data_IF_185116289839
#
_entry.id   IF_185116289839
#
_cell.length_a   1.000
_cell.length_b   1.000
_cell.length_c   1.000
_cell.angle_alpha   90.00
_cell.angle_beta   90.00
_cell.angle_gamma   90.00
#
_symmetry.space_group_name_H-M   'P 1'
#
loop_
_entity.id
_entity.type
_entity.pdbx_description
1 polymer ?
#
# COMPACT_ATOMS: atom_id res chain seq x y z
N UNK A 1 -22.06 0.63 5.04
CA UNK A 1 -21.49 2.29 5.44
C UNK A 1 -20.33 2.92 4.83
N UNK A 2 -19.09 2.51 4.91
CA UNK A 2 -17.87 3.00 4.47
C UNK A 2 -17.62 2.99 2.75
N UNK A 3 -18.46 1.41 2.48
CA UNK A 3 -17.95 1.08 0.66
C UNK A 3 -18.79 2.17 0.00
N UNK A 4 -19.99 2.46 0.56
CA UNK A 4 -21.21 3.35 -0.19
C UNK A 4 -20.38 5.42 0.43
N UNK A 5 -20.11 5.39 1.02
CA UNK A 5 -19.66 6.91 1.37
C UNK A 5 -18.27 6.92 0.23
N UNK A 6 -17.40 5.67 0.39
CA UNK A 6 -16.49 5.83 -1.00
C UNK A 6 -16.68 5.68 -2.03
N UNK A 7 -17.68 5.17 -2.70
CA UNK A 7 -18.35 4.85 -3.65
C UNK A 7 -17.67 3.82 -4.19
N UNK A 8 -17.30 2.72 -3.41
CA UNK A 8 -16.52 1.57 -4.07
C UNK A 8 -17.74 1.04 -4.55
N UNK A 9 -17.62 0.31 -5.70
CA UNK A 9 -18.77 -0.66 -6.34
C UNK A 9 -18.10 -2.42 -5.69
N UNK A 10 -18.78 -2.72 -5.13
CA UNK A 10 -18.58 -4.21 -4.10
C UNK A 10 -18.58 -5.43 -5.24
N UNK A 11 -18.83 -5.48 -6.81
CA UNK A 11 -18.78 -6.06 -8.16
C UNK A 11 -17.69 -6.06 -8.44
N UNK A 12 -17.13 -5.10 -8.57
CA UNK A 12 -15.88 -4.38 -9.59
C UNK A 12 -14.80 -4.72 -8.44
N UNK A 13 -15.09 -4.56 -7.00
CA UNK A 13 -13.99 -5.60 -5.72
C UNK A 13 -14.15 -6.86 -5.75
N UNK A 14 -14.95 -7.85 -5.98
CA UNK A 14 -15.03 -8.88 -6.32
C UNK A 14 -14.69 -9.49 -7.90
N UNK A 15 -14.61 -8.44 -8.81
CA UNK A 15 -13.58 -9.09 -10.21
C UNK A 15 -12.70 -9.13 -9.64
N UNK A 16 -11.82 -7.78 -9.53
CA UNK A 16 -10.63 -7.24 -9.07
C UNK A 16 -9.89 -8.55 -8.27
N UNK A 17 -10.72 -9.10 -7.43
CA UNK A 17 -10.12 -9.85 -6.49
C UNK A 17 -9.87 -10.98 -7.26
N UNK A 18 -10.56 -11.83 -7.82
CA UNK A 18 -11.32 -13.14 -8.90
C UNK A 18 -9.46 -12.61 -10.00
N UNK A 19 -9.61 -11.61 -10.27
CA UNK A 19 -8.40 -11.22 -11.33
C UNK A 19 -6.86 -11.37 -10.90
N UNK A 20 -7.02 -10.68 -9.58
CA UNK A 20 -6.01 -10.92 -9.12
C UNK A 20 -5.34 -12.30 -8.49
N UNK A 21 -6.27 -13.20 -8.26
CA UNK A 21 -5.80 -14.44 -7.62
C UNK A 21 -5.58 -15.69 -9.41
N UNK A 22 -6.31 -15.40 -10.12
CA UNK A 22 -5.72 -16.09 -11.63
C UNK A 22 -4.24 -15.50 -11.95
N UNK A 23 -4.38 -14.19 -11.59
CA UNK A 23 -2.52 -13.61 -11.79
C UNK A 23 -1.76 -14.50 -10.63
N UNK A 24 -1.97 -14.25 -9.61
CA UNK A 24 -1.17 -15.28 -8.72
C UNK A 24 -1.00 -16.41 -8.86
N UNK A 25 -1.64 -16.99 -9.43
CA UNK A 25 -1.47 -18.78 -9.73
C UNK A 25 -1.08 -18.49 -10.96
N UNK A 26 -1.46 -18.11 -12.05
CA UNK A 26 -0.56 -17.80 -13.15
C UNK A 26 0.77 -17.73 -13.70
N UNK A 27 1.54 -16.94 -12.63
CA UNK A 27 2.89 -16.43 -12.21
C UNK A 27 3.81 -17.39 -11.24
N UNK A 28 3.35 -18.29 -10.45
CA UNK A 28 3.37 -18.60 -9.44
C UNK A 28 3.95 -17.42 -7.89
N UNK A 29 2.94 -16.78 -7.94
CA UNK A 29 3.57 -15.79 -6.87
C UNK A 29 3.92 -16.70 -5.50
N UNK A 30 4.62 -16.13 -5.05
CA UNK A 30 4.96 -16.83 -3.49
C UNK A 30 3.76 -16.54 -2.55
N UNK A 31 3.74 -17.76 -1.09
CA UNK A 31 2.64 -17.26 -0.60
C UNK A 31 2.69 -16.46 0.50
N UNK A 32 1.88 -14.96 0.24
CA UNK A 32 2.09 -13.76 1.43
C UNK A 32 2.51 -13.33 2.60
N UNK A 33 1.92 -14.79 3.22
CA UNK A 33 2.25 -15.30 4.78
C UNK A 33 3.61 -15.42 4.32
N UNK A 34 4.63 -16.20 3.56
CA UNK A 34 5.86 -16.46 3.73
C UNK A 34 6.56 -14.87 3.46
N UNK A 35 6.01 -14.39 2.53
CA UNK A 35 7.00 -12.78 2.13
C UNK A 35 6.38 -11.70 3.44
N UNK A 36 5.45 -11.79 3.76
CA UNK A 36 4.98 -10.57 5.58
C UNK A 36 5.93 -11.50 6.40
N UNK A 37 6.31 -12.81 6.49
CA UNK A 37 7.40 -13.42 7.53
C UNK A 37 8.65 -12.18 7.46
N UNK A 38 9.18 -12.70 6.50
CA UNK A 38 10.72 -12.16 5.73
C UNK A 38 10.50 -10.43 6.49
N UNK A 39 8.95 -9.68 5.62
CA UNK A 39 9.16 -7.77 5.71
C UNK A 39 9.17 -8.08 7.47
N UNK A 40 8.47 -8.68 8.42
CA UNK A 40 8.21 -8.99 9.74
C UNK A 40 9.67 -9.15 10.40
N UNK A 41 10.45 -9.53 9.72
CA UNK A 41 12.25 -9.89 10.55
C UNK A 41 13.32 -8.31 10.19
N UNK A 42 12.28 -7.55 9.23
CA UNK A 42 13.29 -6.56 9.26
C UNK A 42 12.93 -4.93 9.57
N UNK A 43 10.94 -5.41 9.95
CA UNK A 43 10.35 -4.31 10.57
C UNK A 43 10.31 -4.36 12.37
N UNK A 44 9.60 -5.59 12.56
CA UNK A 44 9.68 -5.38 13.74
C UNK A 44 10.43 -5.20 14.73
N UNK A 45 10.17 -4.32 15.66
CA UNK A 45 11.11 -4.11 17.18
C UNK A 45 11.83 -2.75 17.16
N UNK A 46 11.71 -2.25 15.20
CA UNK A 46 12.60 -0.86 14.34
C UNK A 46 11.71 -0.02 14.34
N UNK A 47 12.11 1.01 14.67
CA UNK A 47 11.36 2.79 14.34
C UNK A 47 11.24 2.69 12.53
N UNK A 48 10.31 2.94 12.44
CA UNK A 48 9.39 2.64 11.00
C UNK A 48 8.99 3.80 10.31
N UNK A 49 9.93 4.64 9.16
CA UNK A 49 9.38 5.77 8.65
C UNK A 49 8.06 5.68 7.41
N UNK A 50 6.70 5.94 7.71
CA UNK A 50 5.91 5.53 6.81
C UNK A 50 5.73 7.05 5.84
N UNK A 51 6.09 6.80 4.44
CA UNK A 51 6.11 7.87 3.56
C UNK A 51 4.87 7.77 2.80
N UNK A 52 4.37 8.83 2.81
CA UNK A 52 3.20 9.48 2.11
C UNK A 52 3.51 10.30 1.01
N UNK A 53 2.67 10.21 0.06
CA UNK A 53 3.01 11.52 -1.08
C UNK A 53 1.89 12.76 -1.14
N UNK A 54 1.81 13.07 0.19
CA UNK A 54 1.26 14.67 0.12
C UNK A 54 2.31 15.78 0.17
N UNK A 55 1.38 17.03 0.57
CA UNK A 55 2.95 18.36 0.31
C UNK A 55 3.48 18.27 1.11
N UNK A 56 3.83 18.16 2.26
CA UNK A 56 4.97 18.02 3.05
C UNK A 56 5.77 17.03 2.91
N UNK A 57 5.75 15.96 2.10
CA UNK A 57 6.67 14.96 1.64
C UNK A 57 8.29 15.77 1.22
N UNK A 58 8.32 16.51 0.24
CA UNK A 58 9.20 17.05 -0.11
C UNK A 58 9.79 18.11 0.96
N UNK A 59 9.04 18.27 2.09
CA UNK A 59 9.88 19.22 2.78
C UNK A 59 10.70 18.45 4.16
N UNK A 60 10.51 17.07 4.69
CA UNK A 60 10.07 16.76 5.30
C UNK A 60 11.22 14.99 5.09
N UNK A 61 11.33 14.59 3.92
CA UNK A 61 11.74 13.10 3.79
C UNK A 61 13.19 13.54 3.83
N UNK A 62 14.15 14.71 3.92
CA UNK A 62 15.65 14.67 4.82
C UNK A 62 15.87 14.20 6.19
N UNK A 63 13.96 14.14 7.09
CA UNK A 63 14.60 14.07 8.11
C UNK A 63 14.84 12.16 8.38
N UNK A 64 14.79 11.45 7.31
CA UNK A 64 14.89 10.05 7.76
C UNK A 64 16.25 9.76 7.19
N UNK A 65 16.95 9.08 8.47
CA UNK A 65 18.12 8.86 9.09
C UNK A 65 18.64 7.32 7.94
N UNK A 66 20.06 7.37 7.89
CA UNK A 66 20.38 6.09 6.61
C UNK A 66 20.61 4.74 7.98
N UNK A 67 20.67 3.80 6.93
CA UNK A 67 20.00 2.62 7.77
C UNK A 67 18.42 2.24 8.16
N UNK A 68 17.54 3.35 8.05
CA UNK A 68 16.23 3.40 8.45
C UNK A 68 15.22 2.18 7.65
N UNK A 69 14.14 1.80 8.25
CA UNK A 69 12.92 0.74 7.73
C UNK A 69 12.21 1.68 7.00
N UNK A 70 11.81 1.90 5.83
CA UNK A 70 10.72 2.27 5.30
C UNK A 70 9.70 2.36 4.61
N UNK A 71 8.72 2.56 4.59
CA UNK A 71 7.43 1.62 4.13
C UNK A 71 7.04 3.38 3.18
N UNK A 72 7.05 3.22 2.24
CA UNK A 72 6.56 4.04 1.40
C UNK A 72 5.72 4.05 0.67
N UNK A 73 4.48 5.09 0.36
CA UNK A 73 3.37 4.62 -0.14
C UNK A 73 3.16 5.47 -2.11
N UNK A 74 3.05 4.58 -2.76
CA UNK A 74 2.89 4.69 -4.34
C UNK A 74 4.15 5.68 -4.98
N UNK A 75 4.15 6.51 -5.56
CA UNK A 75 5.34 7.66 -6.20
C UNK A 75 6.12 8.22 -4.95
N UNK A 76 5.58 8.40 -3.64
CA UNK A 76 6.42 8.74 -2.75
C UNK A 76 7.74 8.17 -2.75
N UNK A 77 7.77 6.97 -2.92
CA UNK A 77 9.41 6.02 -3.12
C UNK A 77 10.13 6.16 -3.97
N UNK A 78 9.95 7.37 -5.29
CA UNK A 78 10.65 7.64 -5.60
C UNK A 78 11.68 8.59 -5.13
N UNK A 79 11.06 9.26 -3.47
CA UNK A 79 12.01 10.29 -2.88
C UNK A 79 13.34 9.45 -2.31
N UNK A 80 13.08 7.93 -2.38
CA UNK A 80 14.63 7.21 -1.90
C UNK A 80 15.42 7.46 -2.85
N UNK A 81 15.44 7.55 -3.99
CA UNK A 81 16.60 8.48 -4.75
C UNK A 81 17.88 9.23 -4.49
N UNK A 82 17.20 10.32 -3.37
CA UNK A 82 17.71 10.78 -2.71
C UNK A 82 18.36 10.63 -0.87
N UNK A 83 17.44 9.33 -0.79
CA UNK A 83 18.36 8.70 0.48
C UNK A 83 19.82 7.35 0.58
N UNK A 84 20.19 7.44 1.25
CA UNK A 84 21.34 6.30 1.40
C UNK A 84 20.50 4.92 1.28
N UNK A 85 21.46 4.22 2.36
CA UNK A 85 21.19 3.03 2.40
C UNK A 85 20.39 2.66 3.42
N UNK A 86 19.00 2.11 3.12
CA UNK A 86 17.54 2.03 3.12
C UNK A 86 17.07 0.39 3.36
N UNK A 87 16.15 0.10 4.09
CA UNK A 87 15.51 -1.13 3.60
C UNK A 87 13.84 -0.47 3.46
N UNK A 88 13.53 -0.77 2.58
CA UNK A 88 12.29 0.01 1.66
C UNK A 88 11.08 -1.35 1.33
N UNK A 89 10.10 -0.53 1.47
CA UNK A 89 8.88 -1.73 1.60
C UNK A 89 7.84 -0.80 0.54
N UNK A 90 7.56 -0.95 -0.57
CA UNK A 90 6.76 -0.41 -1.56
C UNK A 90 5.26 -0.62 -1.10
N UNK A 91 4.07 0.10 -0.95
CA UNK A 91 2.62 -0.11 -0.89
C UNK A 91 2.13 0.75 -1.88
N UNK A 92 1.35 0.20 -3.39
CA UNK A 92 1.26 0.85 -4.45
C UNK A 92 0.03 0.55 -4.72
N UNK A 93 -1.02 0.93 -5.50
CA UNK A 93 -1.77 0.61 -6.80
C UNK A 93 -1.68 0.61 -8.14
N UNK A 94 0.02 1.42 -8.37
CA UNK A 94 0.57 1.88 -9.44
C UNK A 94 -0.07 2.72 -10.26
N UNK A 95 -0.73 3.80 -9.58
CA UNK A 95 -1.05 4.92 -9.80
C UNK A 95 0.00 5.82 -9.93
N UNK A 96 0.78 5.75 -9.25
CA UNK A 96 1.79 6.55 -9.47
C UNK A 96 2.97 6.20 -10.28
N UNK A 97 2.79 5.72 -11.34
CA UNK A 97 4.07 4.67 -12.47
C UNK A 97 4.85 3.26 -11.81
N UNK A 98 4.81 2.54 -12.64
CA UNK A 98 5.43 1.06 -11.97
C UNK A 98 7.55 1.33 -11.62
N UNK A 99 7.48 2.75 -11.51
CA UNK A 99 9.07 3.00 -11.50
C UNK A 99 9.59 2.83 -10.16
N UNK A 100 8.53 3.69 -8.95
CA UNK A 100 8.95 3.83 -7.56
C UNK A 100 9.05 2.23 -7.26
N UNK A 101 8.03 1.63 -7.60
CA UNK A 101 8.49 0.43 -7.32
C UNK A 101 9.12 -0.62 -7.60
N UNK A 102 9.44 -0.65 -9.05
CA UNK A 102 11.26 -1.08 -9.27
C UNK A 102 12.06 -0.42 -8.53
N UNK A 103 11.89 0.94 -8.48
CA UNK A 103 12.97 1.36 -7.65
C UNK A 103 13.42 0.61 -6.60
N UNK A 104 12.16 0.43 -5.54
CA UNK A 104 12.18 -0.40 -4.11
C UNK A 104 13.00 -1.82 -4.83
N UNK A 105 12.00 -2.60 -5.44
CA UNK A 105 12.80 -3.96 -5.86
C UNK A 105 14.08 -3.74 -6.20
N UNK A 106 14.75 -3.05 -7.05
CA UNK A 106 16.13 -3.20 -7.21
C UNK A 106 16.83 -2.97 -6.35
N UNK A 107 16.79 -2.21 -4.91
CA UNK A 107 17.72 -2.02 -3.99
C UNK A 107 17.03 -2.91 -2.91
N UNK A 108 16.56 -3.95 -3.68
CA UNK A 108 15.99 -5.55 -2.53
C UNK A 108 15.18 -5.24 -1.74
N UNK A 109 13.93 -4.49 -1.81
CA UNK A 109 13.28 -4.37 -0.79
C UNK A 109 11.99 -5.27 -1.58
N UNK A 110 10.49 -5.20 -0.98
CA UNK A 110 9.37 -6.10 -1.16
C UNK A 110 8.09 -4.92 -1.79
N UNK A 111 7.50 -5.29 -2.61
CA UNK A 111 6.23 -4.34 -2.88
C UNK A 111 5.23 -4.97 -2.10
N UNK A 112 4.07 -4.19 -1.71
CA UNK A 112 2.89 -4.60 -2.03
C UNK A 112 1.90 -3.90 -2.87
N UNK A 113 1.28 -4.99 -3.35
CA UNK A 113 0.17 -3.95 -5.34
C UNK A 113 -1.10 -4.12 -4.18
N UNK A 114 -1.95 -3.30 -3.91
CA UNK A 114 -3.16 -3.11 -4.03
C UNK A 114 -4.06 -3.40 -5.52
N UNK A 115 -4.90 -4.59 -5.58
CA UNK A 115 -5.44 -4.97 -6.75
C UNK A 115 -7.04 -3.98 -6.30
N UNK A 116 -7.69 -3.41 -6.70
CA UNK A 116 -9.27 -3.28 -6.83
C UNK A 116 -10.00 -2.39 -7.85
N UNK A 117 -11.37 -2.55 -7.82
CA UNK A 117 -12.05 -2.47 -9.28
C UNK A 117 -11.66 -1.27 -9.83
N UNK A 118 -10.46 -0.28 -9.38
CA UNK A 118 -10.70 1.23 -10.34
C UNK A 118 -9.06 0.40 -11.15
N UNK A 119 -8.10 -0.35 -10.97
CA UNK A 119 -7.14 -0.63 -11.47
C UNK A 119 -6.72 -2.28 -12.04
N UNK A 120 -7.71 -3.16 -11.51
CA UNK A 120 -7.55 -4.73 -12.16
C UNK A 120 -7.23 -4.55 -13.21
N UNK A 121 -8.16 -3.74 -14.42
CA UNK A 121 -7.96 -4.08 -16.20
C UNK A 121 -6.38 -3.50 -15.94
N UNK A 122 -5.86 -2.70 -15.29
CA UNK A 122 -4.12 -2.73 -16.13
C UNK A 122 -3.48 -3.61 -15.50
N UNK A 123 -3.49 -5.12 -14.39
CA UNK A 123 -2.49 -5.68 -14.36
C UNK A 123 -2.36 -6.52 -15.21
N UNK A 124 -2.87 -6.69 -16.16
CA UNK A 124 -2.91 -8.01 -17.35
C UNK A 124 -1.26 -7.00 -18.19
N UNK A 125 -1.40 -5.52 -18.12
CA UNK A 125 -0.06 -4.84 -18.77
C UNK A 125 0.93 -4.84 -17.77
N UNK A 126 1.21 -5.01 -17.01
CA UNK A 126 2.13 -5.84 -15.91
C UNK A 126 3.00 -6.35 -15.38
N UNK A 127 2.29 -7.70 -16.07
CA UNK A 127 2.57 -9.18 -16.09
C UNK A 127 3.92 -9.71 -16.24
N UNK A 128 4.80 -8.62 -16.60
CA UNK A 128 6.40 -9.29 -16.71
C UNK A 128 6.86 -8.74 -15.53
N UNK A 129 6.93 -7.53 -15.14
CA UNK A 129 7.02 -6.89 -13.98
C UNK A 129 6.69 -7.91 -12.56
N UNK A 130 5.27 -8.23 -12.86
CA UNK A 130 4.89 -9.15 -11.40
C UNK A 130 5.86 -10.70 -11.44
N UNK A 131 6.17 -11.26 -12.68
CA UNK A 131 7.11 -11.96 -12.89
C UNK A 131 8.18 -11.89 -12.19
N UNK A 132 8.93 -10.80 -12.75
CA UNK A 132 10.16 -10.24 -11.90
C UNK A 132 10.04 -10.44 -10.83
N UNK A 133 8.81 -10.17 -10.14
CA UNK A 133 8.48 -9.50 -8.45
C UNK A 133 8.24 -10.88 -7.86
N UNK A 134 7.63 -11.65 -8.38
CA UNK A 134 7.04 -12.78 -7.83
C UNK A 134 7.23 -13.14 -6.43
N UNK A 135 9.03 -13.22 -6.22
CA UNK A 135 9.32 -13.82 -4.54
C UNK A 135 9.16 -12.59 -3.73
N UNK A 136 8.92 -11.71 -4.14
CA UNK A 136 9.04 -10.29 -3.06
C UNK A 136 8.17 -9.25 -3.37
N UNK A 137 6.58 -9.90 -3.56
CA UNK A 137 5.43 -8.84 -3.81
C UNK A 137 4.47 -9.71 -3.35
N UNK A 138 3.71 -9.07 -2.11
CA UNK A 138 2.51 -9.25 -1.96
C UNK A 138 1.37 -8.99 -2.80
N UNK A 139 0.18 -9.47 -3.10
CA UNK A 139 -0.80 -8.65 -4.16
C UNK A 139 -2.47 -9.39 -2.57
N UNK A 140 -2.52 -7.86 -2.28
CA UNK A 140 -3.73 -7.21 -1.54
C UNK A 140 -4.95 -6.60 -2.13
N UNK A 141 -6.03 -7.47 -1.68
CA UNK A 141 -7.41 -6.97 -2.33
C UNK A 141 -8.36 -5.88 -1.19
N UNK A 142 -8.70 -5.69 -2.16
CA UNK A 142 -9.83 -4.52 -0.91
C UNK A 142 -11.21 -5.39 -0.40
N UNK A 143 -11.43 -6.38 -0.79
CA UNK A 143 -12.54 -7.46 -0.11
C UNK A 143 -11.65 -9.10 -0.18
N UNK A 144 -11.83 -9.30 1.54
CA UNK A 144 -11.36 -10.95 1.60
C UNK A 144 -11.78 -12.24 0.65
N UNK A 145 -10.69 -11.82 -0.09
CA UNK A 145 -11.11 -13.35 -1.18
C UNK A 145 -10.03 -14.22 -0.96
N UNK A 146 -10.36 -15.90 -0.41
CA UNK A 146 -9.88 -16.77 -0.68
C UNK A 146 -9.10 -17.26 -1.85
N UNK A 147 -7.93 -17.03 -1.68
CA UNK A 147 -7.36 -17.43 -3.17
C UNK A 147 -5.67 -17.79 -2.31
N UNK A 148 -5.01 -18.85 -2.51
CA UNK A 148 -3.66 -18.91 -2.39
C UNK A 148 -2.90 -17.56 -3.02
N UNK A 149 -1.75 -17.08 -2.68
CA UNK A 149 -0.94 -16.02 -2.91
C UNK A 149 -1.75 -14.58 -3.02
N UNK A 150 -2.54 -14.42 -2.41
CA UNK A 150 -3.82 -13.13 -1.98
C UNK A 150 -3.55 -13.16 -0.16
N UNK A 151 -3.46 -11.72 -0.23
CA UNK A 151 -4.04 -11.20 1.11
C UNK A 151 -4.84 -10.07 1.47
N UNK A 152 -5.14 -9.79 2.02
CA UNK A 152 -6.28 -8.05 2.69
C UNK A 152 -5.52 -7.88 3.54
N UNK A 153 -4.74 -6.40 3.24
CA UNK A 153 -4.22 -5.45 4.06
C UNK A 153 -4.85 -4.15 4.38
N UNK A 154 -5.39 -4.20 6.01
CA UNK A 154 -6.60 -2.98 5.29
C UNK A 154 -6.15 -1.43 4.81
N UNK A 155 -6.98 -0.52 4.23
CA UNK A 155 -6.49 0.84 4.22
C UNK A 155 -7.40 1.49 3.08
N UNK A 156 -7.69 2.87 2.69
CA UNK A 156 -8.16 3.06 1.58
C UNK A 156 -7.22 3.87 0.62
N UNK A 157 -6.38 4.48 0.97
CA UNK A 157 -5.34 4.79 0.43
C UNK A 157 -3.68 3.94 0.68
N UNK A 158 -2.79 4.21 -0.17
CA UNK A 158 -1.00 3.38 0.28
C UNK A 158 -1.05 3.92 0.98
N UNK A 159 -0.67 5.20 1.76
CA UNK A 159 -0.09 5.93 2.96
C UNK A 159 -0.92 4.88 4.10
N UNK A 160 -2.35 5.32 4.15
CA UNK A 160 -2.87 4.22 5.25
C UNK A 160 -3.01 2.88 5.83
N UNK A 161 -2.47 2.48 4.62
CA UNK A 161 -2.03 1.11 4.43
C UNK A 161 -0.67 0.11 4.80
N UNK A 162 0.10 1.73 3.92
CA UNK A 162 1.46 1.09 4.75
C UNK A 162 1.55 1.56 6.13
N UNK A 163 0.80 2.27 7.23
CA UNK A 163 0.21 2.33 8.32
C UNK A 163 0.52 1.17 9.14
N UNK A 164 -0.62 0.89 8.04
CA UNK A 164 -1.15 -0.30 8.76
C UNK A 164 -0.20 -1.12 9.04
N UNK A 165 0.07 -1.72 7.94
CA UNK A 165 1.15 -2.75 7.53
C UNK A 165 2.46 -2.75 8.22
N UNK A 166 2.99 -1.26 8.70
CA UNK A 166 4.02 -1.22 9.64
C UNK A 166 3.35 -1.73 10.99
N UNK A 167 2.43 -1.22 11.38
CA UNK A 167 2.17 -1.34 12.85
C UNK A 167 1.81 -3.56 12.95
N UNK A 168 1.09 -3.62 12.13
CA UNK A 168 1.17 -5.16 12.11
C UNK A 168 2.13 -6.06 12.09
N UNK A 169 3.24 -5.36 11.15
CA UNK A 169 4.64 -5.96 11.50
C UNK A 169 5.08 -5.49 12.36
N UNK A 170 4.94 -5.17 13.83
CA UNK A 170 5.51 -5.20 15.17
C UNK A 170 6.28 -3.92 15.23
N UNK A 171 6.53 -2.69 14.18
CA UNK A 171 7.08 -1.74 14.21
C UNK A 171 7.05 -1.01 15.35
N UNK A 172 8.27 -1.07 16.85
CA UNK A 172 8.30 -0.14 18.05
C UNK A 172 7.91 1.32 18.01
N UNK A 173 7.97 1.85 16.85
CA UNK A 173 7.94 3.38 16.45
C UNK A 173 7.50 3.41 14.88
N UNK A 174 6.18 3.99 15.06
CA UNK A 174 6.07 4.64 13.30
C UNK A 174 6.08 6.22 12.85
N UNK A 175 6.81 7.04 12.55
CA UNK A 175 7.08 8.25 11.77
C UNK A 175 6.22 8.63 10.68
N UNK A 176 5.35 9.08 10.56
CA UNK A 176 5.04 9.49 9.19
C UNK A 176 5.76 11.14 8.83
N UNK A 177 5.82 10.99 7.44
CA UNK A 177 6.43 12.06 6.72
C UNK A 177 5.64 11.78 5.07
N UNK A 178 5.12 13.18 4.82
CA UNK A 178 4.16 13.27 4.09
C UNK A 178 3.08 12.66 4.12
N UNK A 179 2.22 12.41 5.03
CA UNK A 179 0.68 11.60 5.53
C UNK A 179 0.28 12.93 5.67
N UNK A 180 -0.18 13.94 5.11
CA UNK A 180 -0.64 14.67 4.93
C UNK A 180 -2.81 14.35 4.95
N UNK A 181 -3.16 13.68 5.63
CA UNK A 181 -4.14 13.10 5.92
C UNK A 181 -5.75 14.47 5.79
N UNK A 182 -5.30 15.64 5.96
CA UNK A 182 -6.32 16.97 5.98
C UNK A 182 -5.67 17.43 5.01
N UNK A 183 -4.94 17.14 4.26
CA UNK A 183 -4.49 18.19 2.81
C UNK A 183 -5.87 17.78 2.11
N UNK A 184 -6.42 19.13 1.55
CA UNK A 184 -7.01 19.42 0.21
C UNK A 184 -6.22 19.85 -1.07
N UNK A 185 -4.99 19.24 -0.24
CA UNK A 185 -3.78 19.39 -2.18
C UNK A 185 -3.19 17.68 -2.36
N UNK A 186 -2.80 17.76 -3.70
CA UNK A 186 -2.04 16.69 -3.80
C UNK A 186 -0.97 16.98 -4.55
N UNK A 187 0.24 16.05 -4.42
CA UNK A 187 1.52 16.83 -5.53
C UNK A 187 1.87 15.49 -6.56
N UNK A 188 2.41 15.57 -7.49
CA UNK A 188 2.86 14.91 -8.26
C UNK A 188 3.75 13.46 -7.78
N UNK A 189 4.09 13.68 -6.53
CA UNK A 189 4.24 12.15 -6.07
C UNK A 189 3.12 11.02 -5.47
N UNK A 190 1.99 11.77 -5.59
CA UNK A 190 0.26 11.23 -5.43
C UNK A 190 0.36 10.53 -7.07
N UNK A 191 0.41 11.25 -8.26
CA UNK A 191 -0.14 11.11 -9.83
C UNK A 191 0.76 11.88 -9.92
N UNK A 192 1.24 11.65 -11.42
CA UNK A 192 2.79 12.38 -12.41
C UNK A 192 1.44 13.31 -13.32
N UNK A 193 0.36 13.74 -13.24
CA UNK A 193 -0.39 14.67 -13.36
C UNK A 193 -1.18 15.68 -12.75
N UNK A 194 -0.10 15.53 -11.63
CA UNK A 194 -0.28 16.43 -10.30
C UNK A 194 1.08 17.51 -10.38
N UNK A 195 0.75 19.22 -10.35
CA UNK A 195 2.26 19.51 -9.88
C UNK A 195 2.51 19.39 -8.87
N UNK A 196 3.36 20.08 -8.00
CA UNK A 196 3.91 20.30 -6.40
C UNK A 196 2.92 20.64 -5.54
N UNK A 197 1.85 21.24 -5.94
CA UNK A 197 0.36 21.84 -5.11
C UNK A 197 -1.20 21.74 -5.71
N UNK A 198 -1.50 20.43 -6.24
CA UNK A 198 -2.82 20.64 -6.86
C UNK A 198 -3.85 20.39 -6.27
N UNK A 199 -5.03 20.89 -6.34
CA UNK A 199 -6.00 20.56 -5.54
C UNK A 199 -6.49 19.38 -5.28
N UNK A 200 -6.90 18.56 -4.72
CA UNK A 200 -7.27 17.44 -4.28
C UNK A 200 -8.64 17.10 -4.75
N UNK A 201 -8.95 15.61 -5.51
CA UNK A 201 -10.59 15.33 -5.68
C UNK A 201 -11.02 15.13 -4.70
N UNK A 202 -12.10 15.39 -4.42
CA UNK A 202 -13.15 15.20 -3.34
C UNK A 202 -13.03 13.32 -3.12
N UNK A 203 -13.15 12.94 -4.00
CA UNK A 203 -12.98 11.30 -3.78
C UNK A 203 -11.58 11.32 -2.54
N UNK A 204 -10.61 11.59 -3.75
CA UNK A 204 -9.17 11.91 -2.75
C UNK A 204 -9.51 12.09 -0.99
N UNK A 205 -10.42 13.40 -0.94
CA UNK A 205 -10.16 13.82 0.26
C UNK A 205 -11.14 13.11 1.52
N UNK A 206 -12.21 12.58 0.75
CA UNK A 206 -12.82 10.94 1.70
C UNK A 206 -12.15 10.04 2.00
N UNK A 207 -11.42 9.56 0.67
CA UNK A 207 -10.44 8.33 1.21
C UNK A 207 -9.46 9.14 2.58
N UNK A 208 -8.71 9.73 2.25
CA UNK A 208 -7.80 10.72 3.19
C UNK A 208 -8.26 10.29 4.32
N UNK A 209 -9.50 11.35 4.74
CA UNK A 209 -10.12 11.33 5.96
C UNK A 209 -10.70 9.61 6.93
N UNK A 210 -10.70 8.98 5.94
CA UNK A 210 -11.15 7.38 5.99
C UNK A 210 -9.81 7.32 6.28
N UNK A 211 -8.91 7.41 5.91
CA UNK A 211 -7.05 6.89 6.49
C UNK A 211 -7.10 7.27 7.56
N UNK A 212 -7.57 8.76 8.04
CA UNK A 212 -7.15 9.18 9.37
C UNK A 212 -7.60 8.57 10.40
N UNK A 213 -8.81 8.06 10.40
CA UNK A 213 -9.78 6.87 11.21
C UNK A 213 -9.13 5.75 11.21
N UNK A 214 -8.49 5.23 10.32
CA UNK A 214 -7.98 4.21 10.22
C UNK A 214 -6.62 3.89 11.27
N UNK A 215 -5.56 5.03 10.91
CA UNK A 215 -4.64 5.55 11.55
C UNK A 215 -4.88 5.70 12.90
N UNK A 216 -6.01 6.43 13.11
CA UNK A 216 -6.44 6.52 14.91
C UNK A 216 -7.36 5.86 15.46
N UNK A 217 -7.18 4.15 14.95
CA UNK A 217 -7.47 2.82 15.59
C UNK A 217 -8.89 2.68 15.41
N UNK A 218 -9.55 3.13 14.29
CA UNK A 218 -10.79 2.71 14.22
C UNK A 218 -10.39 0.96 13.67
N UNK A 219 -9.19 0.92 13.14
CA UNK A 219 -8.59 -0.49 12.38
C UNK A 219 -8.50 -1.36 13.53
N UNK A 220 -8.27 -1.18 14.75
CA UNK A 220 -8.34 -2.15 15.91
C UNK A 220 -9.79 -2.89 16.18
N UNK A 221 -11.03 -2.02 16.16
CA UNK A 221 -12.23 -2.44 16.23
C UNK A 221 -12.97 -3.30 14.45
N UNK A 222 -12.26 -2.90 14.16
CA UNK A 222 -12.51 -3.86 12.90
C UNK A 222 -12.17 -5.16 12.25
N UNK A 223 -11.18 -5.02 13.16
CA UNK A 223 -10.22 -6.95 12.81
C UNK A 223 -10.56 -7.58 13.99
N UNK A 224 -11.40 -7.12 15.25
CA UNK A 224 -11.56 -7.88 15.96
C UNK A 224 -13.20 -8.27 16.08
N UNK A 225 -14.11 -7.92 15.56
CA UNK A 225 -15.50 -8.02 14.48
C UNK A 225 -15.56 -9.13 14.07
N UNK A 226 -15.29 -8.83 13.23
CA UNK A 226 -15.41 -10.05 12.47
C UNK A 226 -14.63 -11.12 12.44
N UNK A 227 -14.79 -12.04 12.73
CA UNK A 227 -14.88 -13.67 12.77
C UNK A 227 -15.25 -13.86 11.33
N UNK A 228 -14.73 -14.72 10.75
CA UNK A 228 -15.21 -15.11 9.60
C UNK A 228 -16.13 -16.41 10.44
N UNK A 229 -17.27 -16.56 9.88
CA UNK A 229 -18.50 -17.05 10.34
C UNK A 229 -17.85 -18.56 9.47
N UNK A 230 -18.15 -19.98 9.86
CA UNK A 230 -17.68 -20.86 9.02
C UNK A 230 -18.58 -20.85 7.71
N UNK A 231 -17.76 -20.48 6.39
CA UNK A 231 -18.26 -20.32 4.90
C UNK A 231 -19.61 -22.34 4.61
N UNK A 232 -20.25 -21.70 5.11
CA UNK A 232 -21.11 -23.20 4.45
C UNK A 232 -21.11 -23.46 3.20
N UNK A 233 -20.54 -24.42 3.10
CA UNK A 233 -20.30 -25.30 1.36
C UNK A 233 -21.42 -25.32 0.42
#
# INVERSE_FOLDING_TARGET
MVLSDLGLDLDLEWEASRMACLVARSIGVRDPLDVMHEIKSVVAGKRVYVVGAGPSALKSYMRIESGSCIICADGACSLLTHLGDVIAISVTDLDGGIEPAELVFDRGGYIVIQIHGDNYRSIPHIMDHLRRWRDRVILTTQVHYQCSGLTMIPGFTDGDRAYVLAKALGASEITPIGMDLDSEFSTYLSKNIYGENSPATISKIRKLRWGRRIIGGLYLNYVTTERPGPLGL
#
